data_IF_116730470051
#
_entry.id   IF_116730470051
#
_cell.length_a   1.000
_cell.length_b   1.000
_cell.length_c   1.000
_cell.angle_alpha   90.00
_cell.angle_beta   90.00
_cell.angle_gamma   90.00
#
_symmetry.space_group_name_H-M   'P 1'
#
loop_
_entity.id
_entity.type
_entity.pdbx_description
1 polymer ?
#
# COMPACT_ATOMS: atom_id res chain seq x y z
N UNK A 1 17.37 18.85 -39.56
CA UNK A 1 17.15 18.33 -38.13
C UNK A 1 16.89 16.45 -38.77
N UNK A 2 16.96 16.42 -39.10
CA UNK A 2 16.65 14.52 -39.94
C UNK A 2 18.16 13.74 -39.96
N UNK A 3 19.08 14.00 -39.54
CA UNK A 3 20.58 13.22 -39.84
C UNK A 3 21.50 13.41 -38.35
N UNK A 4 20.38 13.51 -36.79
CA UNK A 4 21.10 12.97 -35.45
C UNK A 4 20.78 11.74 -35.38
N UNK A 5 19.36 11.61 -35.79
CA UNK A 5 18.32 10.19 -35.16
C UNK A 5 18.96 8.82 -35.60
N UNK A 6 19.93 8.82 -36.95
CA UNK A 6 20.49 7.36 -37.56
C UNK A 6 21.53 7.40 -36.69
N UNK A 7 22.75 7.93 -35.77
CA UNK A 7 23.79 7.71 -35.08
C UNK A 7 24.09 6.96 -33.84
N UNK A 8 22.76 7.38 -33.31
CA UNK A 8 22.36 6.40 -31.61
C UNK A 8 21.94 4.77 -32.17
N UNK A 9 21.63 4.72 -32.98
CA UNK A 9 20.87 2.87 -33.20
C UNK A 9 22.39 2.44 -33.55
N UNK A 10 23.19 2.68 -33.85
CA UNK A 10 24.53 1.58 -34.15
C UNK A 10 25.38 1.18 -32.99
N UNK A 11 24.94 1.61 -31.96
CA UNK A 11 25.82 1.23 -30.58
C UNK A 11 25.03 0.06 -29.83
N UNK A 12 24.17 -0.44 -29.89
CA UNK A 12 23.32 -1.39 -29.13
C UNK A 12 23.30 -2.47 -29.72
N UNK A 13 23.92 -3.30 -30.68
CA UNK A 13 24.03 -4.24 -31.09
C UNK A 13 24.93 -5.40 -30.20
N UNK A 14 24.88 -6.33 -29.38
CA UNK A 14 26.12 -7.14 -29.09
C UNK A 14 25.67 -8.50 -30.01
N UNK A 15 26.25 -9.39 -30.81
CA UNK A 15 25.94 -10.57 -31.21
C UNK A 15 26.69 -11.71 -30.04
N UNK A 16 25.89 -12.51 -29.87
CA UNK A 16 26.12 -13.47 -29.08
C UNK A 16 26.24 -15.04 -30.01
N UNK A 17 27.85 -15.08 -30.22
CA UNK A 17 27.61 -16.64 -30.86
C UNK A 17 27.79 -17.78 -30.02
N UNK A 18 26.72 -18.47 -30.32
CA UNK A 18 26.63 -19.61 -29.76
C UNK A 18 26.55 -20.91 -30.59
N UNK A 19 27.95 -21.96 -29.94
CA UNK A 19 28.12 -22.92 -31.07
C UNK A 19 28.32 -23.45 -32.16
N UNK A 20 29.59 -23.23 -32.28
CA UNK A 20 30.36 -23.66 -33.99
C UNK A 20 30.34 -25.33 -34.11
N UNK A 21 29.34 -25.84 -35.15
CA UNK A 21 29.27 -26.95 -35.23
C UNK A 21 29.10 -26.80 -37.32
N UNK A 22 29.98 -27.23 -37.96
CA UNK A 22 30.60 -26.44 -39.36
C UNK A 22 29.47 -27.10 -40.21
N UNK A 23 27.63 -27.29 -39.94
CA UNK A 23 27.14 -27.90 -41.09
C UNK A 23 25.33 -26.77 -40.85
N UNK A 24 25.56 -25.82 -40.10
CA UNK A 24 24.15 -24.86 -39.45
C UNK A 24 24.42 -23.93 -38.81
N UNK A 25 24.45 -22.36 -39.23
CA UNK A 25 24.48 -21.49 -38.24
C UNK A 25 22.73 -20.98 -37.72
N UNK A 26 22.59 -21.07 -37.10
CA UNK A 26 21.21 -20.10 -36.44
C UNK A 26 21.57 -18.64 -35.65
N UNK A 27 21.41 -17.76 -36.33
CA UNK A 27 21.53 -16.54 -35.80
C UNK A 27 20.25 -16.03 -35.19
N UNK A 28 20.43 -15.41 -34.33
CA UNK A 28 18.93 -15.04 -32.91
C UNK A 28 19.99 -13.50 -32.97
N UNK A 29 19.11 -12.56 -33.11
CA UNK A 29 19.08 -11.42 -33.39
C UNK A 29 18.80 -10.59 -32.12
N UNK A 30 18.90 -10.30 -30.37
CA UNK A 30 18.10 -10.22 -29.44
C UNK A 30 18.49 -8.09 -29.48
N UNK A 31 17.46 -7.47 -30.30
CA UNK A 31 17.41 -6.28 -30.13
C UNK A 31 17.07 -5.71 -28.38
N UNK A 32 17.39 -4.84 -27.64
CA UNK A 32 17.32 -4.45 -26.47
C UNK A 32 16.84 -2.83 -26.34
N UNK A 33 15.81 -2.46 -26.55
CA UNK A 33 14.86 -0.82 -25.99
C UNK A 33 15.00 -0.64 -24.93
N UNK A 34 14.77 0.54 -24.16
CA UNK A 34 14.55 0.84 -22.74
C UNK A 34 12.77 0.07 -22.96
N UNK A 35 12.33 -0.75 -21.86
CA UNK A 35 11.30 -1.26 -22.04
C UNK A 35 10.39 -2.03 -22.58
N UNK A 36 10.82 -2.75 -24.01
CA UNK A 36 10.47 -4.10 -24.55
C UNK A 36 11.44 -5.09 -24.95
N UNK A 37 11.66 -6.47 -24.77
CA UNK A 37 12.34 -7.56 -25.10
C UNK A 37 11.01 -7.68 -26.41
N UNK A 38 12.26 -7.75 -27.43
CA UNK A 38 11.52 -8.70 -28.91
C UNK A 38 12.62 -9.12 -29.22
N UNK A 39 12.17 -10.19 -28.91
CA UNK A 39 13.09 -12.16 -30.20
C UNK A 39 12.34 -11.91 -31.39
N UNK A 40 13.21 -11.54 -32.45
CA UNK A 40 12.87 -11.53 -34.18
C UNK A 40 13.45 -12.93 -34.26
N UNK A 41 12.79 -13.48 -34.82
CA UNK A 41 13.14 -15.04 -35.54
C UNK A 41 13.31 -14.80 -37.12
N UNK A 42 14.45 -15.30 -37.37
CA UNK A 42 14.67 -15.32 -39.24
C UNK A 42 14.19 -16.64 -39.71
N UNK A 43 13.36 -17.44 -40.29
CA UNK A 43 12.75 -18.10 -40.75
C UNK A 43 13.40 -18.13 -41.93
N UNK A 44 14.54 -19.33 -42.36
CA UNK A 44 14.85 -19.19 -43.60
C UNK A 44 14.40 -20.67 -44.46
N UNK A 45 13.20 -20.44 -45.27
CA UNK A 45 12.37 -21.84 -45.62
C UNK A 45 12.80 -22.80 -46.32
N UNK A 46 14.16 -22.66 -46.43
CA UNK A 46 14.24 -24.06 -47.47
C UNK A 46 15.11 -25.25 -46.66
N UNK A 47 14.55 -25.54 -45.30
CA UNK A 47 15.44 -26.02 -43.90
C UNK A 47 14.50 -26.96 -43.51
N UNK A 48 13.35 -26.59 -43.98
CA UNK A 48 11.83 -27.27 -43.09
C UNK A 48 11.83 -29.07 -43.14
N UNK A 49 12.86 -30.07 -44.30
CA UNK A 49 12.24 -31.21 -44.41
C UNK A 49 12.73 -31.85 -44.10
N UNK A 50 13.45 -31.64 -43.10
CA UNK A 50 14.29 -33.30 -42.14
C UNK A 50 14.47 -32.86 -40.29
N UNK A 51 13.44 -32.51 -39.91
CA UNK A 51 13.29 -32.48 -38.58
C UNK A 51 11.90 -33.39 -37.81
N UNK A 52 12.23 -34.83 -37.69
CA UNK A 52 11.64 -35.51 -36.59
C UNK A 52 11.85 -35.41 -35.05
N UNK A 53 12.17 -34.68 -34.83
CA UNK A 53 12.90 -34.46 -33.55
C UNK A 53 12.66 -32.85 -32.91
N UNK A 54 11.67 -32.17 -33.24
CA UNK A 54 11.60 -30.60 -33.09
C UNK A 54 11.10 -30.65 -31.83
N UNK A 55 9.79 -31.36 -30.81
CA UNK A 55 9.81 -31.32 -29.79
C UNK A 55 11.11 -31.63 -28.40
N UNK A 56 11.95 -32.22 -28.80
CA UNK A 56 12.67 -32.49 -27.85
C UNK A 56 13.63 -31.19 -27.86
N UNK A 57 14.14 -30.66 -28.89
CA UNK A 57 15.15 -29.73 -28.86
C UNK A 57 14.46 -28.37 -28.43
N UNK A 58 13.15 -28.23 -28.20
CA UNK A 58 12.31 -27.15 -27.75
C UNK A 58 11.99 -26.91 -26.16
N UNK A 59 12.23 -28.48 -25.56
CA UNK A 59 11.85 -28.52 -24.48
C UNK A 59 13.92 -28.01 -24.10
N UNK A 60 14.68 -28.94 -24.62
CA UNK A 60 16.04 -28.39 -23.92
C UNK A 60 16.92 -26.93 -24.02
N UNK A 61 15.79 -26.43 -25.23
CA UNK A 61 16.06 -24.64 -25.55
C UNK A 61 15.45 -23.81 -24.42
N UNK A 62 13.79 -24.37 -23.46
CA UNK A 62 13.55 -23.95 -23.10
C UNK A 62 13.85 -23.76 -21.51
N UNK A 63 14.22 -25.10 -20.89
CA UNK A 63 15.40 -26.03 -19.92
C UNK A 63 16.34 -24.73 -19.94
N UNK A 64 17.67 -24.23 -21.05
CA UNK A 64 18.60 -23.71 -21.10
C UNK A 64 18.78 -22.21 -20.89
N UNK A 65 17.49 -21.56 -21.71
CA UNK A 65 16.99 -20.27 -21.40
C UNK A 65 16.61 -20.22 -19.95
N UNK A 66 15.79 -21.09 -19.22
CA UNK A 66 15.00 -20.94 -18.03
C UNK A 66 16.57 -21.18 -16.78
N UNK A 67 17.21 -21.67 -17.07
CA UNK A 67 18.53 -21.65 -16.29
C UNK A 67 19.24 -20.31 -16.38
N UNK A 68 19.45 -19.73 -17.81
CA UNK A 68 20.44 -18.82 -17.97
C UNK A 68 19.70 -17.65 -16.91
N UNK A 69 18.26 -17.72 -16.99
CA UNK A 69 17.24 -16.44 -16.61
C UNK A 69 17.44 -16.39 -15.12
N UNK A 70 17.37 -18.04 -14.86
CA UNK A 70 17.78 -18.48 -12.74
C UNK A 70 19.02 -17.88 -12.56
N UNK A 71 20.06 -18.53 -13.30
CA UNK A 71 21.45 -17.84 -13.30
C UNK A 71 21.91 -16.70 -13.00
N UNK A 72 21.10 -15.43 -13.60
CA UNK A 72 21.17 -14.39 -14.09
C UNK A 72 20.08 -13.55 -12.45
N UNK A 73 19.02 -13.68 -12.23
CA UNK A 73 18.32 -13.55 -11.54
C UNK A 73 19.28 -14.36 -9.95
N UNK A 74 19.80 -15.32 -9.82
CA UNK A 74 20.53 -15.93 -8.87
C UNK A 74 22.02 -14.78 -8.77
N UNK A 75 23.16 -14.55 -10.38
CA UNK A 75 24.15 -13.68 -9.86
C UNK A 75 23.42 -12.10 -10.03
N UNK A 76 22.75 -11.88 -9.91
CA UNK A 76 22.59 -10.43 -10.09
C UNK A 76 22.04 -10.03 -8.65
N UNK A 77 21.47 -10.55 -7.75
CA UNK A 77 21.33 -10.32 -6.43
C UNK A 77 19.95 -9.72 -6.31
N UNK A 78 19.03 -9.78 -7.50
CA UNK A 78 17.78 -8.91 -7.34
C UNK A 78 16.51 -10.47 -7.46
N UNK A 79 16.67 -11.05 -6.29
CA UNK A 79 15.13 -11.00 -5.76
C UNK A 79 13.89 -10.46 -5.99
N UNK A 80 13.15 -10.58 -6.41
CA UNK A 80 11.66 -9.51 -6.44
C UNK A 80 12.07 -8.54 -5.40
N UNK A 81 12.87 -7.10 -5.46
CA UNK A 81 12.67 -6.43 -3.80
C UNK A 81 11.67 -5.49 -4.18
N UNK A 82 10.39 -5.73 -3.98
CA UNK A 82 9.03 -5.36 -3.34
C UNK A 82 9.69 -3.42 -3.03
N UNK A 83 10.12 -3.32 -3.52
CA UNK A 83 10.67 -1.53 -2.98
C UNK A 83 9.95 -0.78 -4.35
N UNK A 84 8.94 -0.19 -3.68
CA UNK A 84 7.57 0.75 -4.35
C UNK A 84 8.18 2.01 -4.13
N UNK A 85 8.61 2.90 -5.26
CA UNK A 85 8.14 4.28 -5.44
C UNK A 85 7.27 5.18 -5.59
N UNK A 86 6.67 5.39 -4.53
CA UNK A 86 5.56 6.63 -5.02
C UNK A 86 6.53 7.92 -5.00
N UNK A 87 7.28 8.47 -6.18
CA UNK A 87 8.43 9.32 -5.95
C UNK A 87 8.12 11.28 -6.19
N UNK A 88 6.68 10.64 -6.71
CA UNK A 88 6.17 12.71 -7.28
C UNK A 88 5.04 13.10 -6.78
N UNK A 89 4.60 12.95 -5.42
CA UNK A 89 3.08 13.72 -5.43
C UNK A 89 3.73 14.04 -3.49
N UNK A 90 4.57 13.33 -3.04
CA UNK A 90 4.75 13.65 -1.46
C UNK A 90 5.65 15.04 -1.31
N UNK A 91 5.99 15.78 -1.77
CA UNK A 91 7.43 16.59 -1.88
C UNK A 91 7.31 17.78 -1.18
N UNK A 92 5.99 18.30 -0.35
CA UNK A 92 5.86 19.78 0.45
C UNK A 92 5.26 19.95 1.49
N UNK A 93 4.72 18.67 2.27
CA UNK A 93 3.92 18.61 3.28
C UNK A 93 3.76 17.75 4.61
N UNK A 94 4.87 17.07 5.11
CA UNK A 94 5.05 16.36 6.03
C UNK A 94 5.39 16.90 7.62
N UNK A 95 5.87 18.03 7.39
CA UNK A 95 6.13 18.72 8.79
C UNK A 95 4.95 18.41 9.84
N UNK A 96 3.87 18.27 9.56
CA UNK A 96 2.91 18.30 10.22
C UNK A 96 2.29 16.55 11.02
N UNK A 97 3.13 15.88 10.77
CA UNK A 97 3.07 14.40 11.66
C UNK A 97 3.67 14.64 13.03
N UNK A 98 4.44 15.48 13.31
CA UNK A 98 4.86 15.58 14.99
C UNK A 98 3.97 16.22 15.42
N UNK A 99 2.60 16.88 15.38
CA UNK A 99 1.70 17.51 16.67
C UNK A 99 1.08 16.38 17.13
N UNK A 100 1.86 15.88 18.45
CA UNK A 100 1.37 14.91 19.15
C UNK A 100 0.00 15.63 19.91
N UNK A 101 -1.07 15.92 19.19
CA UNK A 101 -2.54 16.20 19.50
C UNK A 101 -2.71 15.25 20.53
N UNK A 102 -2.21 15.40 21.69
CA UNK A 102 -2.53 14.97 23.00
C UNK A 102 -3.71 15.41 23.91
N UNK A 103 -4.81 16.13 22.69
CA UNK A 103 -5.86 16.54 23.84
C UNK A 103 -6.97 16.20 23.24
N UNK A 104 -7.61 15.62 22.55
CA UNK A 104 -8.55 15.16 22.26
C UNK A 104 -9.11 13.82 22.13
N UNK A 105 -8.40 12.76 22.25
CA UNK A 105 -8.43 11.35 22.43
C UNK A 105 -8.46 10.95 23.75
N UNK A 106 -9.44 10.67 24.65
CA UNK A 106 -8.95 9.86 25.83
C UNK A 106 -8.17 8.68 25.25
N UNK A 107 -7.22 8.56 26.22
CA UNK A 107 -6.26 7.00 25.94
C UNK A 107 -6.96 6.12 26.23
N UNK A 108 -8.24 5.43 25.04
CA UNK A 108 -8.42 4.17 26.03
C UNK A 108 -7.61 3.40 26.50
N UNK A 109 -7.77 2.99 27.06
CA UNK A 109 -7.02 2.11 28.31
C UNK A 109 -7.17 0.81 27.60
N UNK A 110 -6.13 0.58 26.49
CA UNK A 110 -5.67 -0.55 25.77
C UNK A 110 -4.66 -0.92 26.37
N UNK A 111 -5.11 -2.81 26.55
CA UNK A 111 -3.60 -3.56 26.89
C UNK A 111 -2.99 -3.30 25.44
N UNK A 112 -1.55 -3.39 25.80
CA UNK A 112 -0.93 -3.54 24.75
C UNK A 112 0.10 -5.03 25.14
N UNK A 113 -0.07 -5.91 23.67
CA UNK A 113 0.52 -6.95 23.38
C UNK A 113 2.32 -6.32 22.72
N UNK A 114 3.07 -7.17 23.58
CA UNK A 114 4.46 -6.59 23.44
C UNK A 114 5.24 -7.81 23.77
N UNK A 115 5.62 -8.78 22.29
CA UNK A 115 6.21 -9.67 22.19
C UNK A 115 7.71 -9.81 21.31
N UNK A 116 8.28 -10.87 21.86
CA UNK A 116 10.18 -10.73 21.16
C UNK A 116 9.89 -12.16 20.15
N UNK A 117 8.77 -12.91 19.93
CA UNK A 117 8.84 -13.95 18.75
C UNK A 117 7.55 -14.18 17.98
N UNK A 118 7.36 -14.99 17.15
CA UNK A 118 6.45 -15.12 16.59
C UNK A 118 5.22 -16.03 17.20
N UNK A 119 6.30 -16.96 17.99
CA UNK A 119 5.60 -18.14 18.67
C UNK A 119 4.62 -17.49 19.85
N UNK A 120 5.84 -16.62 20.34
CA UNK A 120 5.03 -15.95 21.92
C UNK A 120 4.02 -15.10 21.50
N UNK A 121 4.02 -14.23 19.95
CA UNK A 121 3.00 -13.18 19.21
C UNK A 121 1.55 -14.09 19.03
N UNK A 122 1.90 -15.66 18.73
CA UNK A 122 0.43 -16.84 18.37
C UNK A 122 0.20 -17.60 19.36
N UNK A 123 0.52 -17.53 20.85
CA UNK A 123 0.57 -17.94 22.08
C UNK A 123 -0.63 -16.70 22.77
N UNK A 124 -0.09 -15.39 22.69
CA UNK A 124 -0.86 -13.90 23.06
C UNK A 124 -2.14 -14.01 22.84
N UNK A 125 -1.97 -13.48 21.26
CA UNK A 125 -3.03 -13.55 20.40
C UNK A 125 -4.57 -14.87 20.30
N UNK A 126 -3.82 -16.22 21.02
CA UNK A 126 -4.58 -17.61 21.26
C UNK A 126 -5.28 -17.00 22.44
N UNK A 127 -4.61 -17.01 23.63
CA UNK A 127 -4.67 -16.12 25.03
C UNK A 127 -5.50 -15.44 25.40
N UNK A 128 -5.92 -13.93 24.70
CA UNK A 128 -6.29 -12.51 24.40
C UNK A 128 -8.08 -13.10 23.50
N UNK A 129 -8.05 -14.45 23.10
CA UNK A 129 -9.15 -14.76 22.26
C UNK A 129 -9.42 -14.15 21.20
N UNK A 130 -8.50 -13.08 20.70
CA UNK A 130 -8.24 -12.90 19.10
C UNK A 130 -7.95 -13.90 17.79
N UNK A 131 -7.15 -15.05 18.15
CA UNK A 131 -7.02 -15.96 17.33
C UNK A 131 -8.29 -16.58 16.46
N UNK A 132 -9.48 -17.11 16.83
CA UNK A 132 -10.88 -16.62 16.48
C UNK A 132 -11.35 -15.62 16.02
N UNK A 133 -11.25 -14.71 14.70
CA UNK A 133 -11.44 -13.40 14.79
C UNK A 133 -12.81 -13.60 14.30
N UNK A 134 -13.56 -14.55 13.71
CA UNK A 134 -15.24 -14.70 13.48
C UNK A 134 -16.03 -14.15 14.28
N UNK A 135 -15.25 -13.68 15.70
CA UNK A 135 -16.39 -13.66 17.14
C UNK A 135 -15.97 -12.26 17.48
N UNK A 136 -15.24 -11.97 16.65
CA UNK A 136 -14.89 -10.05 16.78
C UNK A 136 -16.05 -9.03 16.15
N UNK A 137 -17.21 -8.96 17.15
CA UNK A 137 -18.12 -8.42 16.86
C UNK A 137 -17.92 -6.42 17.31
N UNK A 138 -17.00 -6.57 17.65
CA UNK A 138 -16.70 -5.40 19.04
C UNK A 138 -15.27 -5.01 18.64
N UNK A 139 -14.82 -3.62 18.64
CA UNK A 139 -13.35 -3.32 18.78
C UNK A 139 -12.86 -3.73 19.95
N UNK A 140 -11.78 -4.36 20.08
CA UNK A 140 -11.05 -5.36 21.44
C UNK A 140 -10.01 -3.79 21.78
N UNK A 141 -10.14 -4.02 23.25
CA UNK A 141 -9.02 -3.04 24.09
C UNK A 141 -7.77 -3.59 23.99
N UNK A 142 -7.31 -4.77 23.20
CA UNK A 142 -6.11 -5.74 23.38
C UNK A 142 -5.57 -5.31 21.97
N UNK A 143 -3.92 -4.83 21.88
CA UNK A 143 -3.78 -4.38 20.68
C UNK A 143 -2.18 -5.11 20.06
N UNK A 144 -1.60 -5.59 19.60
CA UNK A 144 -0.38 -5.63 18.81
C UNK A 144 0.19 -4.61 18.41
N UNK A 145 1.54 -4.43 19.58
CA UNK A 145 2.37 -3.00 19.20
C UNK A 145 3.31 -3.28 17.87
N UNK A 146 3.50 -4.18 17.84
CA UNK A 146 4.87 -4.39 17.02
C UNK A 146 4.53 -5.90 16.57
N UNK A 147 5.09 -6.09 15.79
CA UNK A 147 5.25 -7.54 15.02
C UNK A 147 6.85 -8.34 15.20
N UNK A 148 7.01 -9.38 15.65
CA UNK A 148 8.39 -9.44 16.21
C UNK A 148 9.14 -9.79 14.66
N UNK A 149 10.69 -9.93 14.96
CA UNK A 149 11.42 -10.02 13.86
C UNK A 149 11.31 -11.48 12.64
N UNK A 150 10.95 -12.35 13.34
CA UNK A 150 10.84 -13.29 13.46
C UNK A 150 9.33 -14.30 12.59
N UNK A 151 9.25 -13.07 12.27
CA UNK A 151 7.36 -13.47 12.06
C UNK A 151 7.13 -13.86 10.59
N UNK A 152 8.53 -13.92 10.32
CA UNK A 152 8.76 -14.82 8.32
C UNK A 152 9.17 -16.46 8.94
N UNK A 153 9.51 -16.98 9.83
CA UNK A 153 9.45 -18.52 10.32
C UNK A 153 8.47 -18.96 10.31
N UNK A 154 7.50 -18.55 10.81
CA UNK A 154 6.12 -18.96 11.10
C UNK A 154 5.65 -19.56 9.59
N UNK A 155 4.75 -20.45 9.72
CA UNK A 155 4.35 -21.33 8.54
C UNK A 155 3.33 -19.98 8.00
N UNK A 156 3.33 -20.26 6.52
CA UNK A 156 1.97 -18.89 5.46
C UNK A 156 0.76 -18.85 6.22
N UNK A 157 0.38 -19.94 6.48
CA UNK A 157 -1.11 -19.94 7.26
C UNK A 157 -1.04 -19.07 8.52
N UNK A 158 -0.33 -19.34 9.21
CA UNK A 158 0.19 -18.90 10.90
C UNK A 158 0.52 -17.62 10.81
N UNK A 159 1.26 -17.01 9.55
CA UNK A 159 1.63 -15.75 9.66
C UNK A 159 0.65 -14.87 9.17
N UNK A 160 -0.55 -15.14 8.13
CA UNK A 160 -1.12 -14.63 7.24
C UNK A 160 -2.46 -14.35 8.16
N UNK A 161 -2.61 -15.48 9.35
CA UNK A 161 -3.76 -15.50 10.44
C UNK A 161 -3.43 -14.23 11.41
N UNK A 162 -2.02 -14.59 12.37
CA UNK A 162 -1.17 -13.79 13.01
C UNK A 162 -1.53 -11.98 12.45
N UNK A 163 -1.14 -11.89 11.28
CA UNK A 163 -0.82 -10.35 10.65
C UNK A 163 -2.55 -10.06 10.64
N UNK A 164 -3.74 -10.80 10.09
CA UNK A 164 -5.11 -10.68 10.33
C UNK A 164 -5.81 -10.03 11.87
N UNK A 165 -5.51 -10.90 12.60
CA UNK A 165 -5.83 -10.63 13.57
C UNK A 165 -5.06 -9.53 14.36
N UNK A 166 -4.32 -9.28 13.94
CA UNK A 166 -3.59 -8.14 14.74
C UNK A 166 -3.62 -6.97 14.49
N UNK A 167 -4.01 -6.62 13.09
CA UNK A 167 -4.25 -5.39 12.36
C UNK A 167 -5.27 -5.38 12.46
N UNK A 168 -6.27 -5.95 12.40
CA UNK A 168 -8.26 -5.70 12.22
C UNK A 168 -8.45 -4.73 13.74
N UNK A 169 -8.01 -4.77 14.53
CA UNK A 169 -8.54 -4.36 15.87
C UNK A 169 -8.22 -2.35 16.20
N UNK A 170 -6.60 -2.74 15.49
CA UNK A 170 -6.03 -1.28 14.90
C UNK A 170 -6.78 -0.61 14.01
N UNK A 171 -7.38 -1.28 12.96
CA UNK A 171 -8.32 -0.91 11.76
C UNK A 171 -9.29 0.04 12.18
N UNK A 172 -10.19 -1.11 12.81
CA UNK A 172 -11.41 -0.85 14.01
C UNK A 172 -11.70 0.25 14.85
N UNK A 173 -10.41 0.41 15.70
CA UNK A 173 -9.93 1.75 16.45
C UNK A 173 -9.96 3.02 15.33
N UNK A 174 -9.52 2.88 14.51
CA UNK A 174 -9.18 4.03 13.46
C UNK A 174 -10.57 3.96 13.19
N UNK A 175 -11.42 3.63 12.45
CA UNK A 175 -12.17 3.62 11.80
C UNK A 175 -13.24 4.06 12.83
N UNK A 176 -13.27 3.60 13.62
CA UNK A 176 -14.11 4.26 14.81
C UNK A 176 -13.93 5.68 15.10
N UNK A 177 -12.69 6.25 15.50
CA UNK A 177 -12.12 7.22 15.60
C UNK A 177 -12.59 8.54 14.15
N UNK A 178 -12.82 7.92 12.75
CA UNK A 178 -13.12 8.19 11.97
C UNK A 178 -14.57 8.60 12.00
N UNK A 179 -15.48 7.70 12.10
CA UNK A 179 -17.00 7.79 12.45
C UNK A 179 -17.04 8.73 13.30
N UNK A 180 -16.30 9.07 14.42
CA UNK A 180 -16.60 9.64 15.45
C UNK A 180 -16.33 11.54 15.00
N UNK A 181 -15.32 11.51 13.92
CA UNK A 181 -15.17 12.91 13.53
C UNK A 181 -16.14 13.43 11.80
N UNK A 182 -16.61 12.32 11.73
CA UNK A 182 -17.89 12.29 10.92
C UNK A 182 -19.23 12.99 11.32
N UNK A 183 -19.36 11.72 12.32
CA UNK A 183 -20.76 12.39 13.23
C UNK A 183 -20.65 13.34 13.69
N UNK A 184 -19.36 13.97 13.94
CA UNK A 184 -19.63 16.08 15.00
C UNK A 184 -19.62 16.39 13.96
N UNK A 185 -18.73 16.33 12.60
CA UNK A 185 -18.85 16.88 11.27
C UNK A 185 -20.39 17.53 10.93
N UNK A 186 -21.20 16.16 10.65
CA UNK A 186 -22.57 16.19 10.06
C UNK A 186 -23.56 16.98 11.08
N UNK A 187 -23.11 16.69 12.76
CA UNK A 187 -24.23 17.60 13.22
C UNK A 187 -23.65 18.82 13.54
N UNK A 188 -22.31 19.70 12.90
CA UNK A 188 -22.11 20.96 12.83
C UNK A 188 -22.72 21.81 12.03
N UNK A 189 -22.60 20.66 10.41
CA UNK A 189 -23.39 21.29 9.22
C UNK A 189 -24.84 21.02 9.63
N UNK A 190 -25.39 20.26 9.72
CA UNK A 190 -27.09 20.18 10.38
C UNK A 190 -27.43 21.87 11.36
N UNK A 191 -26.70 21.95 12.26
CA UNK A 191 -26.77 23.40 12.96
C UNK A 191 -26.60 24.65 12.50
N UNK A 192 -25.24 24.73 11.68
CA UNK A 192 -25.28 25.81 10.48
C UNK A 192 -26.18 25.99 9.49
N UNK A 193 -26.83 24.76 9.02
CA UNK A 193 -27.87 24.48 8.01
C UNK A 193 -27.34 25.07 6.91
N UNK A 194 -27.96 25.15 5.48
CA UNK A 194 -27.81 25.66 3.96
C UNK A 194 -27.33 24.37 3.92
N UNK A 195 -26.85 24.69 2.24
CA UNK A 195 -25.87 23.79 1.32
C UNK A 195 -24.30 23.84 2.22
N UNK A 196 -24.22 22.95 2.12
CA UNK A 196 -23.15 22.45 2.78
C UNK A 196 -21.67 22.58 1.39
N UNK A 197 -22.11 22.95 -0.04
CA UNK A 197 -21.65 23.04 -1.49
C UNK A 197 -21.23 24.55 -1.45
N UNK A 198 -21.71 25.49 -0.73
CA UNK A 198 -21.51 26.83 -0.05
C UNK A 198 -20.47 27.26 0.89
N UNK A 199 -20.22 26.20 1.97
CA UNK A 199 -19.96 26.30 3.00
C UNK A 199 -18.46 26.42 3.10
N UNK A 200 -17.54 27.47 3.17
CA UNK A 200 -16.48 27.30 3.35
C UNK A 200 -16.07 27.95 4.82
N UNK A 201 -15.08 26.48 5.67
CA UNK A 201 -14.57 27.28 6.86
C UNK A 201 -13.38 27.88 6.81
N UNK A 202 -13.27 29.17 6.20
CA UNK A 202 -12.05 29.78 6.16
C UNK A 202 -12.45 30.94 7.35
N UNK A 203 -11.01 31.20 7.92
CA UNK A 203 -11.00 32.52 8.70
C UNK A 203 -11.21 33.89 7.80
N UNK A 204 -11.15 33.75 6.40
CA UNK A 204 -11.36 35.23 5.37
C UNK A 204 -12.49 35.35 5.88
N UNK A 205 -14.07 34.19 6.15
CA UNK A 205 -15.43 34.48 5.82
C UNK A 205 -15.86 33.72 7.42
N UNK A 206 -15.66 34.51 8.31
CA UNK A 206 -16.24 33.58 9.70
C UNK A 206 -17.28 34.12 10.45
N UNK A 207 -18.38 33.97 9.34
CA UNK A 207 -19.86 34.11 10.05
C UNK A 207 -19.71 32.33 10.12
N UNK A 208 -19.65 31.56 9.93
CA UNK A 208 -19.93 30.14 10.49
C UNK A 208 -19.29 29.90 12.11
N UNK A 209 -18.12 30.76 12.49
CA UNK A 209 -17.98 30.66 13.78
C UNK A 209 -18.87 31.46 14.96
N UNK A 210 -20.02 32.33 14.25
CA UNK A 210 -20.94 33.15 15.05
C UNK A 210 -21.77 32.17 15.34
N UNK A 211 -22.60 31.53 14.70
CA UNK A 211 -23.40 30.30 14.81
C UNK A 211 -22.88 28.84 15.82
N UNK A 212 -21.87 28.93 16.44
CA UNK A 212 -21.18 27.30 16.83
C UNK A 212 -20.59 27.84 17.83
N UNK A 213 -20.67 27.11 19.28
CA UNK A 213 -19.97 27.15 20.45
C UNK A 213 -18.49 27.08 20.28
N UNK A 214 -17.38 27.15 20.97
CA UNK A 214 -16.06 27.33 20.90
C UNK A 214 -15.66 26.29 20.93
N UNK A 215 -15.97 24.99 21.47
CA UNK A 215 -15.51 23.77 21.36
C UNK A 215 -16.12 23.38 19.75
N UNK A 216 -17.36 23.20 19.28
CA UNK A 216 -17.34 23.23 17.79
C UNK A 216 -16.31 24.08 16.66
N UNK A 217 -16.14 25.18 17.38
CA UNK A 217 -14.92 26.17 16.01
C UNK A 217 -13.86 25.45 16.26
N UNK A 218 -13.15 25.06 17.35
CA UNK A 218 -12.23 24.34 17.77
C UNK A 218 -11.72 22.71 17.26
N UNK A 219 -12.59 22.16 16.96
CA UNK A 219 -12.99 21.13 16.02
C UNK A 219 -13.25 21.26 14.78
N UNK A 220 -13.76 22.30 14.34
CA UNK A 220 -13.50 22.14 12.80
C UNK A 220 -12.13 22.99 12.24
N UNK A 221 -11.58 23.64 13.36
CA UNK A 221 -10.27 24.50 12.72
C UNK A 221 -9.41 23.39 12.73
N UNK A 222 -9.59 22.03 13.75
CA UNK A 222 -8.47 21.06 13.94
C UNK A 222 -8.76 20.14 12.60
N UNK A 223 -10.31 19.84 12.23
CA UNK A 223 -10.68 18.87 11.24
C UNK A 223 -9.83 18.87 9.81
N UNK A 224 -10.35 20.57 9.49
CA UNK A 224 -10.04 21.28 8.47
C UNK A 224 -8.35 20.90 8.30
N UNK A 225 -7.92 21.45 9.06
CA UNK A 225 -6.33 21.14 9.23
C UNK A 225 -5.53 19.58 8.99
N UNK A 226 -6.56 19.25 9.51
CA UNK A 226 -5.98 17.35 9.44
C UNK A 226 -6.54 16.90 8.02
N UNK A 227 -7.71 17.47 7.65
CA UNK A 227 -7.84 16.82 6.26
C UNK A 227 -7.47 18.03 5.01
N UNK A 228 -6.70 18.65 5.64
CA UNK A 228 -6.01 19.50 4.46
C UNK A 228 -7.48 20.56 3.45
N UNK A 229 -8.94 21.54 3.60
CA UNK A 229 -9.92 21.33 2.95
C UNK A 229 -10.76 22.24 4.21
N UNK A 230 -10.92 23.33 3.61
CA UNK A 230 -11.56 24.60 4.22
C UNK A 230 -13.29 24.15 3.56
N UNK A 231 -13.57 23.42 2.17
CA UNK A 231 -14.54 23.26 1.84
C UNK A 231 -15.45 21.72 2.39
N UNK A 232 -16.65 22.46 2.69
CA UNK A 232 -17.46 21.52 4.00
C UNK A 232 -18.10 20.11 3.11
N UNK A 233 -17.95 20.55 1.45
CA UNK A 233 -18.27 18.90 1.02
C UNK A 233 -16.97 18.40 0.97
N UNK A 234 -16.15 18.52 0.38
CA UNK A 234 -14.70 18.33 0.26
C UNK A 234 -14.24 17.31 1.43
N UNK A 235 -14.85 18.27 3.04
CA UNK A 235 -14.35 17.66 3.58
C UNK A 235 -15.52 16.69 4.35
N UNK A 236 -16.10 16.67 4.09
CA UNK A 236 -16.90 15.30 4.11
C UNK A 236 -17.09 14.19 3.13
N UNK A 237 -16.37 14.26 2.46
CA UNK A 237 -15.91 13.06 1.29
C UNK A 237 -14.44 12.71 1.77
N UNK A 238 -13.59 13.44 2.63
CA UNK A 238 -12.54 12.85 3.17
C UNK A 238 -12.29 12.38 4.36
N UNK A 239 -13.56 12.80 5.25
CA UNK A 239 -14.14 12.49 6.53
C UNK A 239 -14.82 11.51 6.35
N UNK A 240 -14.06 10.22 6.33
CA UNK A 240 -15.29 8.91 6.01
C UNK A 240 -14.14 7.88 5.70
N UNK A 241 -14.53 6.77 6.32
CA UNK A 241 -13.98 5.17 6.92
C UNK A 241 -13.90 4.55 5.70
N UNK A 242 -13.21 3.30 5.42
CA UNK A 242 -12.55 2.29 4.36
C UNK A 242 -13.00 1.35 4.90
N UNK A 243 -13.23 0.31 4.05
CA UNK A 243 -13.16 -1.06 3.98
C UNK A 243 -12.19 -2.04 4.74
N UNK A 244 -12.49 -2.73 6.03
CA UNK A 244 -11.47 -3.57 6.69
C UNK A 244 -10.51 -4.14 5.84
N UNK A 245 -11.24 -4.94 5.05
CA UNK A 245 -10.64 -5.79 4.13
C UNK A 245 -9.87 -5.16 3.31
N UNK A 246 -9.88 -4.00 2.51
CA UNK A 246 -9.03 -3.03 1.96
C UNK A 246 -7.71 -2.68 2.75
N UNK A 247 -8.36 -2.16 3.97
CA UNK A 247 -6.84 -1.92 4.77
C UNK A 247 -5.94 -2.79 4.98
N UNK A 248 -6.58 -4.51 5.08
CA UNK A 248 -5.86 -5.64 5.86
C UNK A 248 -5.20 -6.08 4.48
N UNK A 249 -5.66 -5.92 3.43
CA UNK A 249 -4.91 -6.74 2.04
C UNK A 249 -3.69 -5.44 1.97
N UNK A 250 -3.56 -4.39 1.74
CA UNK A 250 -3.30 -2.87 1.36
C UNK A 250 -1.71 -3.66 2.53
N UNK A 251 -2.21 -3.30 3.53
CA UNK A 251 -0.68 -3.90 4.78
C UNK A 251 -0.37 -4.82 4.75
N UNK A 252 -1.29 -6.19 4.04
CA UNK A 252 -0.64 -7.43 4.03
C UNK A 252 0.53 -7.40 2.65
N UNK A 253 -0.22 -6.48 1.45
CA UNK A 253 0.80 -6.87 0.24
C UNK A 253 2.09 -5.58 1.07
N UNK A 254 1.89 -4.01 1.40
CA UNK A 254 3.22 -3.68 1.77
C UNK A 254 4.48 -4.03 2.44
N UNK A 255 3.79 -4.80 3.94
CA UNK A 255 4.72 -5.62 4.59
C UNK A 255 4.95 -7.02 4.56
N UNK A 256 4.63 -7.91 3.44
CA UNK A 256 4.60 -8.51 3.19
C UNK A 256 4.16 -9.88 4.77
N UNK A 257 2.45 -9.47 4.88
CA UNK A 257 2.09 -9.86 6.03
C UNK A 257 2.85 -9.58 7.42
N UNK A 258 2.99 -8.58 7.65
CA UNK A 258 4.10 -8.00 8.41
C UNK A 258 5.52 -8.53 9.12
N UNK A 259 5.91 -9.37 7.47
CA UNK A 259 7.26 -10.04 8.30
C UNK A 259 8.77 -9.08 7.26
N UNK A 260 8.27 -7.69 6.79
CA UNK A 260 8.99 -7.26 6.32
C UNK A 260 9.87 -6.48 7.05
N UNK A 261 11.33 -6.24 6.70
CA UNK A 261 12.25 -5.24 7.53
C UNK A 261 11.73 -3.80 8.00
N UNK A 262 10.54 -3.18 7.43
CA UNK A 262 10.10 -1.68 7.13
C UNK A 262 9.12 -1.91 8.62
N UNK A 263 7.75 -3.35 8.28
CA UNK A 263 7.17 -3.85 9.48
C UNK A 263 7.83 -3.58 11.22
N UNK A 264 8.60 -5.14 10.95
CA UNK A 264 8.87 -5.31 12.19
C UNK A 264 10.28 -4.04 12.55
N UNK A 265 10.82 -3.18 12.17
CA UNK A 265 11.90 -2.41 12.87
C UNK A 265 11.31 -1.24 12.21
N UNK A 266 10.04 -0.72 12.05
CA UNK A 266 9.44 0.89 12.27
C UNK A 266 7.74 0.97 12.02
N UNK A 267 7.93 -0.07 12.49
CA UNK A 267 5.77 -0.38 12.34
C UNK A 267 5.14 0.28 11.03
N UNK A 268 5.95 0.26 10.02
CA UNK A 268 5.29 0.61 8.68
C UNK A 268 4.66 -0.68 7.61
N UNK A 269 3.65 -0.93 8.05
CA UNK A 269 2.80 -1.70 7.15
C UNK A 269 2.49 -1.23 5.55
N UNK A 270 2.48 0.09 5.63
CA UNK A 270 1.90 0.57 4.57
C UNK A 270 2.83 1.37 3.37
N UNK A 271 4.48 1.10 3.58
CA UNK A 271 5.47 1.91 2.74
C UNK A 271 4.97 3.17 2.87
N UNK A 272 5.09 3.51 3.88
CA UNK A 272 4.87 5.26 4.03
C UNK A 272 6.48 6.11 3.68
N UNK A 273 6.53 7.10 3.37
CA UNK A 273 7.52 7.92 3.28
C UNK A 273 7.45 8.92 4.64
N UNK A 274 8.30 9.35 4.88
CA UNK A 274 8.61 10.80 5.36
C UNK A 274 9.85 11.44 4.81
N UNK A 275 10.06 12.83 4.73
CA UNK A 275 11.02 13.90 5.06
C UNK A 275 11.72 14.53 5.82
N UNK A 276 10.75 13.95 7.19
CA UNK A 276 10.84 15.01 8.48
C UNK A 276 12.38 13.75 9.18
N UNK A 277 12.81 13.54 10.40
CA UNK A 277 13.74 13.20 10.78
C UNK A 277 13.12 11.66 11.60
N UNK A 278 12.16 11.93 12.14
CA UNK A 278 11.29 10.13 12.30
C UNK A 278 11.50 9.23 11.24
N UNK A 279 12.83 8.56 10.88
CA UNK A 279 12.55 7.73 10.06
C UNK A 279 13.60 6.56 9.85
N UNK A 280 13.11 5.54 8.89
CA UNK A 280 15.29 4.77 8.52
C UNK A 280 15.45 4.82 7.13
N UNK A 281 16.55 4.96 6.69
CA UNK A 281 17.04 5.23 5.60
C UNK A 281 16.74 3.38 5.10
N UNK A 282 16.17 3.73 3.81
CA UNK A 282 15.83 2.73 2.72
C UNK A 282 17.70 2.38 2.44
N UNK A 283 17.79 0.72 2.28
CA UNK A 283 19.12 0.01 2.05
C UNK A 283 19.42 0.20 0.86
N UNK A 284 18.74 0.76 -0.06
CA UNK A 284 19.01 1.28 -1.46
C UNK A 284 18.54 2.54 -1.70
N UNK A 285 19.17 3.45 -1.45
CA UNK A 285 18.43 4.72 -1.34
C UNK A 285 19.35 5.70 -2.45
N UNK A 286 18.84 6.06 -3.16
CA UNK A 286 19.60 6.65 -4.91
C UNK A 286 20.50 8.12 -4.04
N UNK A 287 21.59 8.48 -4.41
CA UNK A 287 22.48 9.87 -3.95
C UNK A 287 21.77 10.86 -4.52
N UNK A 288 21.77 11.21 -3.49
CA UNK A 288 20.59 12.59 -3.56
C UNK A 288 19.20 12.87 -3.34
N UNK A 289 18.80 11.98 -2.71
CA UNK A 289 17.17 11.41 -2.16
C UNK A 289 17.58 11.68 -1.02
N UNK A 290 16.58 12.85 -0.11
CA UNK A 290 16.23 13.10 1.32
C UNK A 290 15.03 12.21 2.09
N UNK A 291 14.42 11.43 1.39
CA UNK A 291 13.48 10.90 1.63
C UNK A 291 13.61 9.52 2.93
N UNK A 292 12.90 9.22 3.78
CA UNK A 292 13.04 7.97 4.91
C UNK A 292 12.10 7.19 4.98
N UNK A 293 11.99 5.85 5.39
CA UNK A 293 10.27 5.16 5.75
C UNK A 293 10.49 5.81 6.89
N UNK A 294 8.94 6.31 7.35
CA UNK A 294 8.50 6.55 8.28
C UNK A 294 8.51 5.54 9.03
N UNK A 295 9.03 6.14 10.58
CA UNK A 295 8.96 5.14 11.95
C UNK A 295 7.66 6.02 13.20
N UNK A 296 6.43 4.41 13.40
CA UNK A 296 5.46 4.89 13.99
C UNK A 296 5.64 3.95 15.62
N UNK A 297 5.57 4.16 16.49
CA UNK A 297 5.43 4.06 17.58
C UNK A 297 4.72 2.60 17.71
N UNK A 298 3.79 2.36 17.32
CA UNK A 298 3.17 1.24 16.94
C UNK A 298 2.22 1.03 15.49
N UNK A 299 1.66 -0.40 15.63
CA UNK A 299 0.73 -0.58 14.81
C UNK A 299 -0.36 0.23 14.15
N UNK A 300 -1.06 0.33 15.56
CA UNK A 300 -2.02 1.18 15.54
C UNK A 300 -1.62 2.81 15.13
N UNK A 301 -0.87 3.19 14.95
CA UNK A 301 -0.05 4.49 14.60
C UNK A 301 0.45 4.65 12.60
N UNK A 302 0.69 3.55 12.48
CA UNK A 302 0.96 3.33 11.16
C UNK A 302 -0.31 3.21 10.52
N UNK A 303 -1.75 2.32 11.04
CA UNK A 303 -2.96 2.57 10.22
C UNK A 303 -3.38 3.92 10.47
N UNK A 304 -3.26 4.59 11.37
CA UNK A 304 -4.28 6.09 11.05
C UNK A 304 -3.04 6.80 10.28
N UNK A 305 -2.16 6.50 10.14
CA UNK A 305 -1.26 7.15 9.16
C UNK A 305 -1.76 7.18 7.71
N UNK A 306 -2.01 5.71 7.71
CA UNK A 306 -2.75 5.47 6.08
C UNK A 306 -3.66 5.64 6.07
N UNK A 307 -4.76 5.56 6.71
CA UNK A 307 -6.57 5.89 6.55
C UNK A 307 -6.11 7.40 6.03
N UNK A 308 -5.65 7.94 6.87
CA UNK A 308 -5.37 9.80 6.66
C UNK A 308 -4.82 10.14 5.45
N UNK A 309 -3.99 9.28 4.84
CA UNK A 309 -3.17 9.43 3.87
C UNK A 309 -4.40 9.06 3.00
N UNK A 310 -4.84 8.41 2.31
CA UNK A 310 -6.22 8.19 1.47
C UNK A 310 -7.05 8.83 1.84
N UNK A 311 -7.05 9.14 2.99
CA UNK A 311 -8.30 10.64 3.22
C UNK A 311 -8.41 11.89 2.82
N UNK A 312 -6.80 12.05 2.72
CA UNK A 312 -6.46 13.36 2.67
C UNK A 312 -5.81 13.88 1.24
N UNK A 313 -5.10 12.81 0.76
CA UNK A 313 -4.06 12.77 -0.25
C UNK A 313 -4.61 12.86 -1.62
N UNK A 314 -4.29 14.13 -2.43
CA UNK A 314 -5.13 13.90 -3.93
C UNK A 314 -4.87 12.84 -4.85
N UNK A 315 -3.63 12.08 -5.16
CA UNK A 315 -3.77 10.64 -6.06
C UNK A 315 -4.64 10.02 -5.44
N UNK A 316 -5.89 9.91 -4.15
CA UNK A 316 -6.74 9.19 -3.98
C UNK A 316 -7.86 9.98 -4.15
N UNK A 317 -8.27 11.11 -4.80
CA UNK A 317 -9.74 11.13 -5.02
C UNK A 317 -10.31 10.69 -6.19
N UNK A 318 -10.01 9.85 -6.67
CA UNK A 318 -10.40 8.78 -7.46
C UNK A 318 -11.11 7.44 -6.47
N UNK A 319 -10.83 7.11 -5.52
CA UNK A 319 -11.33 5.97 -4.53
C UNK A 319 -12.29 6.81 -3.73
N UNK A 320 -11.98 8.34 -3.04
CA UNK A 320 -12.71 9.43 -2.46
C UNK A 320 -14.24 9.76 -3.24
N UNK A 321 -14.22 9.28 -4.48
CA UNK A 321 -15.57 9.38 -5.51
C UNK A 321 -15.83 8.17 -5.27
N UNK A 322 -15.85 7.29 -5.58
CA UNK A 322 -16.10 6.02 -5.93
C UNK A 322 -16.84 5.71 -4.47
N UNK A 323 -16.05 6.01 -3.13
CA UNK A 323 -16.36 5.92 -1.56
C UNK A 323 -17.87 6.42 -1.15
N UNK A 324 -18.45 7.21 -2.54
CA UNK A 324 -19.75 8.07 -1.98
C UNK A 324 -20.68 7.09 -2.62
N UNK A 325 -20.51 6.43 -3.16
CA UNK A 325 -21.58 5.79 -3.77
C UNK A 325 -21.62 4.48 -3.24
N UNK A 326 -20.21 3.54 -2.92
CA UNK A 326 -20.08 2.40 -2.45
C UNK A 326 -18.87 1.93 -1.31
N UNK A 327 -19.32 1.31 -0.32
CA UNK A 327 -17.87 1.08 0.48
C UNK A 327 -17.67 -0.65 -0.33
N UNK A 328 -18.25 -0.69 -1.04
CA UNK A 328 -17.17 -2.16 -2.05
C UNK A 328 -15.64 -2.42 -2.45
N UNK A 329 -15.21 -3.43 -1.40
CA UNK A 329 -13.65 -2.78 -1.47
C UNK A 329 -12.74 -3.41 -2.87
N UNK A 330 -13.30 -4.06 -3.74
CA UNK A 330 -13.37 -4.22 -5.13
C UNK A 330 -13.16 -2.94 -6.03
N UNK A 331 -14.51 -2.30 -5.80
CA UNK A 331 -14.97 -1.11 -6.64
C UNK A 331 -14.06 -0.10 -5.80
N UNK A 332 -13.89 0.04 -4.99
CA UNK A 332 -13.22 0.70 -4.19
C UNK A 332 -11.45 0.87 -4.70
N UNK A 333 -11.27 -0.57 -5.05
CA UNK A 333 -9.61 -0.42 -5.28
C UNK A 333 -9.14 -0.45 -6.46
N UNK A 334 -10.31 0.31 -7.50
CA UNK A 334 -9.73 0.35 -8.64
C UNK A 334 -9.25 2.07 -8.19
N UNK A 335 -9.66 2.88 -7.29
CA UNK A 335 -8.84 4.18 -6.80
C UNK A 335 -7.50 4.08 -6.67
N UNK A 336 -6.90 3.11 -6.24
CA UNK A 336 -5.52 2.68 -5.89
C UNK A 336 -4.39 2.95 -6.99
N UNK A 337 -5.09 3.08 -8.24
CA UNK A 337 -4.18 3.46 -9.57
C UNK A 337 -2.93 4.17 -8.71
N UNK A 338 -3.20 5.06 -8.47
CA UNK A 338 -1.70 5.82 -7.56
C UNK A 338 -0.62 5.64 -6.73
N UNK A 339 -1.18 4.40 -5.96
CA UNK A 339 -0.38 3.52 -5.23
C UNK A 339 0.41 3.53 -5.06
N UNK A 340 0.85 2.71 -6.12
CA UNK A 340 1.60 1.94 -6.85
C UNK A 340 2.22 2.08 -8.52
N UNK A 341 3.79 1.90 -8.49
CA UNK A 341 4.36 2.29 -9.89
C UNK A 341 3.50 0.93 -10.90
N UNK A 342 3.14 0.38 -9.88
CA UNK A 342 2.44 -1.06 -10.91
C UNK A 342 0.94 -0.95 -10.99
N UNK A 343 0.33 0.30 -10.95
CA UNK A 343 -1.34 0.48 -11.15
C UNK A 343 -1.71 -0.22 -11.21
N UNK A 344 -2.32 -1.03 -12.70
CA UNK A 344 -3.85 -1.48 -12.72
C UNK A 344 -3.24 -2.96 -12.41
N UNK A 345 -1.38 -3.27 -12.15
CA UNK A 345 -1.33 -5.05 -11.59
C UNK A 345 -1.13 -4.60 -10.27
N UNK A 346 -1.65 -3.56 -9.53
CA UNK A 346 -1.30 -3.69 -7.95
C UNK A 346 -2.45 -3.63 -7.53
N UNK A 347 -3.65 -3.21 -8.36
CA UNK A 347 -5.30 -3.29 -8.08
C UNK A 347 -5.23 -4.64 -8.69
N UNK A 348 -5.56 -5.09 -8.50
CA UNK A 348 -5.19 -6.82 -9.17
C UNK A 348 -4.89 -7.40 -8.30
N UNK A 349 -3.95 -7.46 -7.89
CA UNK A 349 -2.92 -7.59 -6.28
C UNK A 349 -4.25 -7.36 -5.70
N UNK A 350 -4.60 -6.30 -5.03
CA UNK A 350 -5.45 -5.95 -3.99
C UNK A 350 -6.68 -6.97 -3.94
N UNK A 351 -6.90 -6.61 -4.93
CA UNK A 351 -8.18 -7.65 -5.24
C UNK A 351 -7.98 -9.48 -5.19
N UNK A 352 -7.05 -9.93 -5.42
CA UNK A 352 -6.68 -11.08 -5.18
C UNK A 352 -6.36 -11.70 -3.55
N UNK A 353 -5.81 -10.23 -3.14
CA UNK A 353 -5.07 -10.83 -1.62
C UNK A 353 -6.96 -10.96 -0.55
N UNK A 354 -8.02 -10.15 -0.92
CA UNK A 354 -9.41 -9.96 -0.70
C UNK A 354 -9.61 -11.53 -0.73
N UNK A 355 -9.81 -11.72 -2.15
CA UNK A 355 -10.71 -12.64 -2.49
C UNK A 355 -9.92 -14.05 -2.03
N UNK A 356 -8.68 -14.17 -1.88
CA UNK A 356 -7.73 -15.47 -1.44
C UNK A 356 -8.14 -15.69 0.10
N UNK A 357 -8.29 -14.77 0.77
CA UNK A 357 -8.24 -14.77 1.94
C UNK A 357 -9.45 -14.54 2.74
N UNK A 358 -10.67 -14.29 1.30
CA UNK A 358 -11.80 -14.01 2.41
C UNK A 358 -12.12 -12.73 3.33
N UNK A 359 -11.21 -11.82 2.75
CA UNK A 359 -11.45 -10.55 3.89
C UNK A 359 -12.52 -9.66 4.06
N UNK A 360 -13.59 -9.92 2.96
CA UNK A 360 -14.47 -9.32 3.06
C UNK A 360 -15.34 -9.32 3.92
N UNK A 361 -14.98 -10.58 4.62
CA UNK A 361 -15.89 -11.13 5.80
C UNK A 361 -15.52 -10.28 7.08
N UNK A 362 -14.99 -9.14 6.82
CA UNK A 362 -14.72 -8.58 8.37
C UNK A 362 -15.53 -7.36 7.88
N UNK A 363 -15.77 -7.11 6.67
CA UNK A 363 -16.66 -5.68 6.11
C UNK A 363 -17.71 -5.37 7.36
N UNK A 364 -18.04 -6.51 7.47
CA UNK A 364 -19.74 -6.63 8.50
C UNK A 364 -19.62 -6.61 9.80
N UNK A 365 -18.36 -6.55 9.85
CA UNK A 365 -18.37 -6.01 11.65
C UNK A 365 -18.45 -4.36 11.66
N UNK A 366 -19.64 -4.41 12.47
CA UNK A 366 -19.74 -3.00 12.43
C UNK A 366 -19.25 -2.38 13.52
N UNK A 367 -18.84 -0.95 12.90
CA UNK A 367 -18.33 -0.12 13.48
C UNK A 367 -19.19 0.96 14.25
N UNK A 368 -19.68 0.34 15.31
CA UNK A 368 -20.64 1.43 15.77
C UNK A 368 -19.90 2.20 16.89
N UNK A 369 -20.26 3.66 16.41
CA UNK A 369 -20.25 4.40 17.24
C UNK A 369 -20.99 4.84 18.79
N UNK A 370 -20.38 4.60 19.54
CA UNK A 370 -21.14 4.10 20.71
C UNK A 370 -21.23 5.32 21.50
#
# INVERSE_FOLDING_TARGET
MKNLYYRSLAQSFRLCRLCAHPAKMLLAQVAVSPGRFQILWCQNSSVAKDLGNWRKAHSLFALTCLIVIMSFVIWSGEGPSLGYRVDHFMSSDQNLLSVSDSSMTAERSSSRILVSSAEELIRELKQENLWDIETLDHPTNVMVSRFPADLGTVTLPDKKKAFIVSVLPAAMVVLEEVQEERQELLAILDQLGGNPAELIFSKAHPGWMESLGANSVAFVETITKKYRTENATELLKRVNVLPLSLIVAQGAIESSWGSSRFATEANNLFGMWTWGQRGILPARRDAGKTHRIALYDSILESVRAYVLTINRVSAYDDLRQIRQETLDPYLLSEGLLHYSERKERYVEDVKRVIEANNLEGYDRISISAT
#
